data_IF_078666916175
#
_entry.id   IF_078666916175
#
_cell.length_a   1.000
_cell.length_b   1.000
_cell.length_c   1.000
_cell.angle_alpha   90.00
_cell.angle_beta   90.00
_cell.angle_gamma   90.00
#
_symmetry.space_group_name_H-M   'P 1'
#
loop_
_entity.id
_entity.type
_entity.pdbx_description
1 polymer ?
#
# COMPACT_ATOMS: atom_id res chain seq x y z
N UNK A 1 -24.74 -2.59 28.42
CA UNK A 1 -24.85 -3.94 29.18
C UNK A 1 -25.54 -4.99 28.37
N UNK A 2 -24.71 -6.38 28.96
CA UNK A 2 -24.64 -7.36 28.40
C UNK A 2 -26.15 -8.21 28.21
N UNK A 3 -27.29 -9.02 27.54
CA UNK A 3 -27.95 -9.54 27.13
C UNK A 3 -28.22 -10.69 27.36
N UNK A 4 -28.98 -11.50 27.99
CA UNK A 4 -28.88 -13.07 27.83
C UNK A 4 -29.85 -13.01 27.09
N UNK A 5 -30.18 -14.58 26.58
CA UNK A 5 -31.16 -15.19 25.64
C UNK A 5 -31.84 -15.75 26.74
N UNK A 6 -33.20 -15.83 26.86
CA UNK A 6 -34.69 -15.92 27.79
C UNK A 6 -34.84 -17.97 27.79
N UNK A 7 -34.15 -18.43 26.10
CA UNK A 7 -34.55 -19.88 25.95
C UNK A 7 -33.41 -20.38 26.45
N UNK A 8 -32.07 -19.87 26.46
CA UNK A 8 -30.55 -20.55 25.97
C UNK A 8 -29.51 -20.42 27.30
N UNK A 9 -30.14 -19.31 28.05
CA UNK A 9 -29.60 -18.92 28.52
C UNK A 9 -27.96 -17.87 28.61
N UNK A 10 -27.55 -18.31 27.27
CA UNK A 10 -26.57 -18.07 26.28
C UNK A 10 -26.46 -16.56 26.43
N UNK A 11 -25.27 -15.93 25.54
CA UNK A 11 -24.85 -14.17 25.47
C UNK A 11 -25.51 -14.14 24.18
N UNK A 12 -26.28 -13.07 24.38
CA UNK A 12 -26.29 -12.25 23.29
C UNK A 12 -25.31 -11.39 22.33
N UNK A 13 -25.12 -12.19 21.16
CA UNK A 13 -23.88 -11.32 20.44
C UNK A 13 -24.83 -9.72 19.19
N UNK A 14 -24.45 -9.24 19.08
CA UNK A 14 -24.96 -8.20 18.19
C UNK A 14 -24.59 -8.91 16.87
N UNK A 15 -25.80 -8.57 15.92
CA UNK A 15 -26.20 -8.90 14.16
C UNK A 15 -26.28 -8.37 13.73
N UNK A 16 -26.26 -7.33 13.15
CA UNK A 16 -26.15 -6.90 11.71
C UNK A 16 -26.68 -7.43 10.71
N UNK A 17 -28.53 -6.88 10.51
CA UNK A 17 -29.00 -7.35 9.54
C UNK A 17 -29.70 -6.57 8.41
N UNK A 18 -29.79 -6.25 7.24
CA UNK A 18 -30.29 -5.18 6.14
C UNK A 18 -30.28 -3.39 7.31
N UNK A 19 -29.04 -3.13 7.62
CA UNK A 19 -28.83 -2.11 8.48
C UNK A 19 -29.51 -2.23 9.91
N UNK A 20 -30.10 -3.12 10.26
CA UNK A 20 -30.60 -2.77 11.63
C UNK A 20 -29.77 -3.75 12.76
N UNK A 21 -29.51 -3.29 13.78
CA UNK A 21 -29.02 -4.60 14.24
C UNK A 21 -29.66 -5.29 15.54
N UNK A 22 -29.49 -6.61 15.41
CA UNK A 22 -30.07 -7.18 16.24
C UNK A 22 -29.46 -8.07 17.38
N UNK A 23 -29.83 -8.75 17.80
CA UNK A 23 -29.11 -9.69 19.54
C UNK A 23 -29.60 -10.84 18.83
N UNK A 24 -29.02 -11.64 18.31
CA UNK A 24 -28.32 -13.47 18.66
C UNK A 24 -28.23 -14.50 19.73
N UNK A 25 -28.55 -15.58 19.66
CA UNK A 25 -28.37 -16.21 20.29
C UNK A 25 -27.40 -17.16 19.81
N UNK A 26 -26.28 -17.59 19.65
CA UNK A 26 -25.54 -18.41 19.03
C UNK A 26 -26.06 -20.14 19.52
N UNK A 27 -26.45 -19.98 20.71
CA UNK A 27 -27.04 -21.78 20.94
C UNK A 27 -28.49 -21.87 20.23
N UNK A 28 -29.39 -21.11 20.30
CA UNK A 28 -30.99 -21.22 19.75
C UNK A 28 -30.94 -20.88 18.45
N UNK A 29 -30.34 -19.80 17.67
CA UNK A 29 -30.72 -19.00 16.92
C UNK A 29 -32.18 -17.76 17.34
N UNK A 30 -32.05 -17.18 17.94
CA UNK A 30 -33.05 -16.32 19.02
C UNK A 30 -32.60 -15.54 18.27
N UNK A 31 -33.43 -14.11 17.90
CA UNK A 31 -33.46 -13.19 17.10
C UNK A 31 -34.13 -11.96 18.17
N UNK A 32 -33.71 -11.21 18.31
CA UNK A 32 -34.23 -9.71 19.21
C UNK A 32 -33.77 -8.71 18.77
N UNK A 33 -34.63 -7.87 18.08
CA UNK A 33 -34.48 -6.37 17.28
C UNK A 33 -33.97 -5.37 18.47
N UNK A 34 -33.04 -4.59 17.96
CA UNK A 34 -32.73 -3.26 19.00
C UNK A 34 -33.22 -2.29 18.53
N UNK A 35 -34.23 -2.00 18.65
CA UNK A 35 -34.88 -0.55 18.36
C UNK A 35 -34.12 0.68 19.08
N UNK A 36 -33.57 0.43 19.98
CA UNK A 36 -32.69 1.58 20.68
C UNK A 36 -31.38 2.00 21.13
N UNK A 37 -31.39 2.95 20.07
CA UNK A 37 -29.45 3.23 20.54
C UNK A 37 -29.02 3.40 22.04
N UNK A 38 -29.41 2.63 22.79
CA UNK A 38 -28.74 2.74 24.22
C UNK A 38 -27.34 2.09 23.84
N UNK A 39 -26.39 2.70 23.93
CA UNK A 39 -25.11 1.89 23.42
C UNK A 39 -23.93 3.39 22.86
N UNK A 40 -22.97 3.23 23.29
CA UNK A 40 -21.46 3.94 22.84
C UNK A 40 -21.25 3.88 20.83
N UNK A 41 -21.58 4.22 20.37
CA UNK A 41 -20.86 4.31 18.80
C UNK A 41 -19.57 4.51 18.65
N UNK A 42 -18.39 3.06 19.11
CA UNK A 42 -17.30 3.27 18.76
C UNK A 42 -16.51 3.39 17.28
N UNK A 43 -16.53 4.65 16.25
CA UNK A 43 -16.71 4.73 15.32
C UNK A 43 -15.26 4.83 14.90
N UNK A 44 -14.42 3.79 14.42
CA UNK A 44 -12.89 3.79 13.85
C UNK A 44 -13.26 4.15 12.57
N UNK A 45 -13.24 5.60 12.52
CA UNK A 45 -12.93 5.94 10.99
C UNK A 45 -11.60 5.53 10.71
N UNK A 46 -11.42 4.27 10.09
CA UNK A 46 -9.95 3.53 9.20
C UNK A 46 -9.92 4.62 7.44
N UNK A 47 -9.65 5.91 7.95
CA UNK A 47 -8.44 6.05 7.02
C UNK A 47 -8.41 5.50 5.96
N UNK A 48 -8.54 4.40 5.03
CA UNK A 48 -7.89 3.85 4.05
C UNK A 48 -6.79 4.74 3.56
N UNK A 49 -5.97 4.53 4.26
CA UNK A 49 -4.04 5.19 3.38
C UNK A 49 -4.93 4.45 1.82
N UNK A 50 -4.63 5.34 1.13
CA UNK A 50 -4.87 5.50 -0.77
C UNK A 50 -3.77 4.64 -0.72
N UNK A 51 -3.63 3.14 -1.21
CA UNK A 51 -2.60 2.60 -1.51
C UNK A 51 -2.17 2.84 -2.87
N UNK A 52 -1.01 3.82 -2.43
CA UNK A 52 -0.31 4.36 -3.88
C UNK A 52 -0.05 3.14 -4.72
N UNK A 53 -0.36 3.05 -5.37
CA UNK A 53 0.16 2.16 -6.88
C UNK A 53 1.61 2.22 -6.71
N UNK A 54 2.45 2.04 -6.61
CA UNK A 54 4.08 2.30 -7.37
C UNK A 54 4.03 2.55 -8.67
N UNK A 55 3.55 4.06 -8.92
CA UNK A 55 4.24 4.35 -10.38
C UNK A 55 5.56 4.28 -10.44
N UNK A 56 5.88 3.07 -11.92
CA UNK A 56 7.15 2.85 -11.90
C UNK A 56 7.25 4.33 -13.34
N UNK A 57 8.36 5.31 -12.75
CA UNK A 57 8.12 6.51 -13.01
C UNK A 57 9.87 5.82 -13.97
N UNK A 58 9.40 5.52 -15.00
CA UNK A 58 10.82 5.98 -16.27
C UNK A 58 11.27 7.32 -16.41
N UNK A 59 12.52 7.18 -15.11
CA UNK A 59 13.19 8.47 -15.38
C UNK A 59 13.70 8.87 -17.07
N UNK A 60 12.50 9.60 -17.66
CA UNK A 60 13.34 9.97 -18.71
C UNK A 60 13.86 11.56 -18.40
N UNK A 61 15.27 10.81 -17.57
CA UNK A 61 16.36 11.43 -16.85
C UNK A 61 16.53 12.56 -18.04
N UNK A 62 15.83 13.89 -17.86
CA UNK A 62 16.62 14.87 -18.80
C UNK A 62 18.34 15.09 -18.29
N UNK A 63 18.86 14.17 -19.07
CA UNK A 63 20.19 13.75 -19.20
C UNK A 63 21.08 15.27 -19.16
N UNK A 64 21.65 15.68 -18.52
CA UNK A 64 21.95 17.42 -18.30
C UNK A 64 23.36 17.28 -19.35
N UNK A 65 22.61 18.52 -20.53
CA UNK A 65 23.80 18.70 -21.42
C UNK A 65 25.35 18.44 -21.42
N UNK A 66 25.45 19.04 -20.21
CA UNK A 66 26.93 18.81 -19.61
C UNK A 66 27.55 17.81 -19.24
N UNK A 67 26.67 17.17 -18.64
CA UNK A 67 26.84 15.47 -18.40
C UNK A 67 27.54 15.14 -19.42
N UNK A 68 26.24 14.61 -20.35
CA UNK A 68 26.36 14.52 -22.16
C UNK A 68 27.82 15.01 -22.50
N UNK A 69 28.23 16.07 -22.56
CA UNK A 69 29.32 16.66 -23.01
C UNK A 69 30.59 16.06 -22.11
N UNK A 70 30.66 15.99 -21.22
CA UNK A 70 31.67 15.68 -20.16
C UNK A 70 31.75 14.00 -20.78
N UNK A 71 31.07 13.03 -20.87
CA UNK A 71 31.04 11.85 -21.18
C UNK A 71 32.05 11.82 -22.57
N UNK A 72 31.57 12.35 -23.21
CA UNK A 72 31.84 12.23 -24.94
C UNK A 72 33.29 12.88 -24.75
N UNK A 73 33.58 13.97 -24.28
CA UNK A 73 34.95 14.54 -24.04
C UNK A 73 36.18 13.21 -23.01
N UNK A 74 35.43 12.66 -22.14
CA UNK A 74 36.24 11.87 -22.03
C UNK A 74 36.62 10.82 -22.12
N UNK A 75 35.10 10.04 -22.88
CA UNK A 75 35.44 8.75 -24.16
C UNK A 75 36.69 9.18 -25.29
N UNK A 76 36.86 10.51 -25.97
CA UNK A 76 37.43 10.74 -26.62
C UNK A 76 38.98 11.12 -26.07
N UNK A 77 39.06 11.62 -25.28
CA UNK A 77 40.97 11.64 -24.14
C UNK A 77 41.40 9.98 -24.37
N UNK A 78 40.09 8.98 -23.66
CA UNK A 78 40.22 7.74 -23.72
C UNK A 78 40.50 6.65 -24.68
N UNK A 79 40.72 7.51 -25.98
CA UNK A 79 40.68 6.59 -27.70
C UNK A 79 42.19 6.90 -27.89
N UNK A 80 42.41 8.42 -27.64
CA UNK A 80 43.69 9.14 -27.92
C UNK A 80 44.76 8.42 -27.44
N UNK A 81 44.64 8.10 -25.98
CA UNK A 81 45.42 7.78 -25.26
C UNK A 81 45.71 6.35 -25.54
N UNK A 82 44.71 5.39 -25.94
CA UNK A 82 44.73 4.11 -26.87
C UNK A 82 45.35 3.55 -27.99
N UNK A 83 44.96 4.79 -28.68
CA UNK A 83 45.28 4.57 -30.49
C UNK A 83 47.27 4.73 -30.21
N UNK A 84 47.23 6.33 -29.49
CA UNK A 84 48.31 6.50 -29.40
C UNK A 84 49.47 5.39 -28.98
N UNK A 85 49.19 4.42 -27.81
CA UNK A 85 49.44 3.05 -26.94
C UNK A 85 49.90 2.28 -27.86
N UNK A 86 48.90 1.82 -29.16
CA UNK A 86 48.61 1.10 -30.19
C UNK A 86 50.04 1.31 -31.22
N UNK A 87 50.01 2.88 -31.52
CA UNK A 87 50.98 3.17 -32.28
C UNK A 87 52.50 3.17 -31.87
N UNK A 88 52.90 3.27 -30.55
CA UNK A 88 54.01 2.98 -29.78
C UNK A 88 54.41 1.16 -30.03
N UNK A 89 53.07 0.77 -29.61
CA UNK A 89 53.30 -1.02 -29.85
C UNK A 89 53.73 -1.41 -31.16
N UNK A 90 53.00 -0.81 -31.99
CA UNK A 90 53.50 -1.35 -33.53
C UNK A 90 54.72 -0.42 -33.80
N UNK A 91 55.62 0.71 -33.58
CA UNK A 91 56.99 1.03 -33.90
C UNK A 91 57.67 0.02 -32.86
N UNK A 92 57.56 -0.57 -31.85
CA UNK A 92 58.69 -1.39 -30.99
C UNK A 92 59.03 -2.85 -32.01
#
# INVERSE_FOLDING_TARGET
MVEFCPKCGGLLIPYLKDNIKYLKCTRCNYIKKISEKSGYEGVIKIKRKERKAPKVVEKTKKIDKEQMEKEKELLQEYYEVFLETMEQMEES
#
